data_IF_347936313240
#
_entry.id   IF_347936313240
#
_cell.length_a   1.000
_cell.length_b   1.000
_cell.length_c   1.000
_cell.angle_alpha   90.00
_cell.angle_beta   90.00
_cell.angle_gamma   90.00
#
_symmetry.space_group_name_H-M   'P 1'
#
loop_
_entity.id
_entity.type
_entity.pdbx_description
1 polymer ?
#
# COMPACT_ATOMS: atom_id res chain seq x y z
N UNK A 1 -4.54 -4.90 -16.71
CA UNK A 1 -3.90 -4.23 -15.44
C UNK A 1 -4.20 -2.70 -15.10
N UNK A 2 -4.53 -2.16 -13.91
CA UNK A 2 -4.44 -0.43 -13.73
C UNK A 2 -2.95 -0.50 -13.44
N UNK A 3 -2.43 0.55 -14.03
CA UNK A 3 -1.42 1.56 -13.39
C UNK A 3 -1.98 2.59 -12.56
N UNK A 4 -1.61 3.04 -11.20
CA UNK A 4 -1.91 4.07 -10.42
C UNK A 4 -0.95 5.27 -10.62
N UNK A 5 -1.20 6.41 -10.98
CA UNK A 5 0.11 7.22 -11.16
C UNK A 5 0.26 8.27 -9.60
N UNK A 6 -1.12 8.07 -9.04
CA UNK A 6 -1.50 9.04 -7.84
C UNK A 6 -2.26 8.39 -6.38
N UNK A 7 -1.98 8.36 -5.15
CA UNK A 7 -2.76 7.65 -4.37
C UNK A 7 -2.64 9.27 -3.41
N UNK A 8 -3.90 9.71 -2.68
CA UNK A 8 -4.13 9.98 -1.52
C UNK A 8 -2.93 11.53 -1.60
N UNK A 9 -2.97 12.02 -3.04
CA UNK A 9 -2.27 13.31 -3.12
C UNK A 9 -0.52 12.83 -3.26
N UNK A 10 -0.67 11.51 -3.27
CA UNK A 10 1.28 11.58 -3.12
C UNK A 10 1.57 10.81 -4.90
N UNK A 11 2.53 11.38 -5.24
CA UNK A 11 2.74 10.52 -6.72
C UNK A 11 3.40 8.76 -6.58
N UNK A 12 2.84 8.16 -7.37
CA UNK A 12 3.33 6.96 -7.27
C UNK A 12 4.51 6.59 -8.08
N UNK A 13 5.68 5.90 -7.70
CA UNK A 13 6.54 5.28 -7.67
C UNK A 13 6.92 4.04 -8.11
N UNK A 14 6.26 3.39 -7.57
CA UNK A 14 6.32 1.88 -7.77
C UNK A 14 4.80 1.08 -7.22
N UNK A 15 4.00 0.07 -7.92
CA UNK A 15 2.85 -0.46 -7.30
C UNK A 15 3.25 -1.86 -7.42
N UNK A 16 2.30 -2.85 -7.20
CA UNK A 16 2.13 -4.34 -7.08
C UNK A 16 0.86 -4.49 -7.59
N UNK A 17 0.86 -5.36 -8.51
CA UNK A 17 -0.53 -6.22 -8.89
C UNK A 17 -1.64 -6.03 -8.11
N UNK A 18 -2.36 -5.66 -8.24
CA UNK A 18 -3.88 -5.82 -7.41
C UNK A 18 -4.66 -6.60 -7.69
N UNK A 19 -4.54 -7.72 -7.36
CA UNK A 19 -5.63 -8.86 -7.60
C UNK A 19 -6.17 -9.04 -6.50
N UNK A 20 -7.82 -9.18 -6.70
CA UNK A 20 -8.59 -9.10 -5.71
C UNK A 20 -8.60 -10.74 -4.92
N UNK A 21 -8.19 -11.49 -5.84
CA UNK A 21 -8.29 -12.91 -5.65
C UNK A 21 -7.04 -13.25 -4.49
N UNK A 22 -5.70 -12.40 -4.29
CA UNK A 22 -4.69 -12.43 -4.38
C UNK A 22 -4.54 -11.64 -2.51
N UNK A 23 -4.80 -11.71 -1.28
CA UNK A 23 -4.56 -11.22 -0.47
C UNK A 23 -2.93 -11.64 0.37
N UNK A 24 -2.66 -9.95 0.32
CA UNK A 24 -1.38 -10.08 0.46
C UNK A 24 -1.19 -9.74 2.12
N UNK A 25 -2.61 -9.58 2.91
CA UNK A 25 -2.94 -9.10 4.37
C UNK A 25 -3.78 -8.90 4.66
N UNK A 26 -4.24 -8.91 5.99
CA UNK A 26 -6.44 -8.16 6.25
C UNK A 26 -5.99 -7.45 7.28
N UNK A 27 -6.27 -6.57 7.30
CA UNK A 27 -6.77 -5.58 8.31
C UNK A 27 -7.54 -5.77 8.85
N UNK A 28 -8.29 -5.59 9.83
CA UNK A 28 -9.39 -5.39 10.88
C UNK A 28 -9.68 -4.09 11.49
N UNK A 29 -10.49 -3.78 10.88
CA UNK A 29 -11.75 -2.28 12.03
C UNK A 29 -12.69 -2.53 12.72
N UNK A 30 -12.71 -1.68 13.68
CA UNK A 30 -13.95 -1.94 14.78
C UNK A 30 -14.55 -0.40 14.44
N UNK A 31 -15.73 -0.64 14.23
CA UNK A 31 -17.02 -0.06 14.03
C UNK A 31 -17.49 0.42 14.88
N UNK A 32 -18.39 1.26 15.26
CA UNK A 32 -19.34 1.43 16.47
C UNK A 32 -20.08 0.68 16.58
N UNK A 33 -20.26 0.14 17.60
CA UNK A 33 -21.12 -1.21 18.46
C UNK A 33 -20.59 -2.55 18.56
N UNK A 34 -19.15 -2.44 18.40
CA UNK A 34 -18.63 -3.50 18.56
C UNK A 34 -18.51 -4.51 17.51
N UNK A 35 -18.70 -4.22 16.51
CA UNK A 35 -18.54 -4.99 15.13
C UNK A 35 -17.25 -4.48 14.19
N UNK A 36 -16.57 -5.66 14.29
CA UNK A 36 -15.39 -5.87 13.69
C UNK A 36 -15.53 -5.88 12.31
N UNK A 37 -14.71 -5.07 11.30
CA UNK A 37 -14.81 -5.15 9.47
C UNK A 37 -13.70 -5.83 9.43
N UNK A 38 -13.15 -6.77 8.28
CA UNK A 38 -11.97 -7.38 7.58
C UNK A 38 -12.44 -6.84 6.30
N UNK A 39 -11.12 -6.11 6.07
CA UNK A 39 -10.92 -5.23 4.47
C UNK A 39 -9.28 -6.69 4.08
N UNK A 40 -9.64 -7.35 3.17
CA UNK A 40 -8.27 -7.66 2.56
C UNK A 40 -7.38 -6.21 1.80
N UNK A 41 -6.04 -6.42 1.82
CA UNK A 41 -4.95 -5.85 0.95
C UNK A 41 -4.19 -6.24 0.02
N UNK A 42 -4.50 -6.28 -0.98
CA UNK A 42 -4.49 -6.66 -2.08
C UNK A 42 -3.67 -5.96 -2.80
N UNK A 43 -3.28 -4.99 -2.73
CA UNK A 43 -1.82 -3.99 -3.72
C UNK A 43 -1.12 -3.04 -2.31
N UNK A 44 -0.12 -3.18 -2.83
CA UNK A 44 1.28 -2.06 -2.50
C UNK A 44 1.47 -1.32 -3.66
N UNK A 45 1.72 -0.06 -3.11
CA UNK A 45 1.74 1.08 -3.79
C UNK A 45 2.97 2.14 -3.17
N UNK A 46 3.91 2.09 -3.87
CA UNK A 46 5.08 3.54 -2.79
C UNK A 46 5.12 4.75 -3.59
N UNK A 47 4.68 5.31 -3.13
CA UNK A 47 4.52 7.03 -3.38
C UNK A 47 5.04 7.73 -2.61
N UNK A 48 5.44 9.29 -3.08
CA UNK A 48 5.99 10.02 -2.82
C UNK A 48 5.51 11.35 -2.62
N UNK A 49 5.07 12.39 -1.67
CA UNK A 49 4.54 13.33 -1.41
C UNK A 49 5.56 14.62 -1.95
N UNK A 50 5.47 15.25 -3.27
CA UNK A 50 6.44 16.00 -3.42
C UNK A 50 5.89 17.87 -2.90
N UNK A 51 5.65 17.95 -2.05
CA UNK A 51 5.15 19.24 -1.32
C UNK A 51 6.28 19.87 -0.80
N UNK A 52 6.26 21.07 -0.46
CA UNK A 52 7.63 21.70 0.68
C UNK A 52 7.49 21.11 2.02
N UNK A 53 5.76 21.26 2.87
CA UNK A 53 6.08 20.50 3.77
C UNK A 53 6.02 19.26 3.83
N UNK A 54 5.74 18.44 2.89
CA UNK A 54 5.86 16.90 3.36
C UNK A 54 7.26 16.33 2.13
N UNK A 55 7.84 15.92 2.76
CA UNK A 55 8.72 14.86 2.32
C UNK A 55 9.09 13.63 2.01
N UNK A 56 7.94 12.77 2.68
CA UNK A 56 7.91 11.84 3.04
C UNK A 56 7.93 10.80 1.98
N UNK A 57 8.08 9.88 1.76
CA UNK A 57 8.13 8.70 0.98
C UNK A 57 7.41 7.68 2.11
N UNK A 58 6.20 7.00 1.41
CA UNK A 58 5.10 6.05 2.09
C UNK A 58 5.10 4.74 1.30
N UNK A 59 4.70 3.68 1.99
CA UNK A 59 3.98 2.59 1.32
C UNK A 59 2.86 2.79 1.60
N UNK A 60 2.00 2.64 0.68
CA UNK A 60 0.68 2.31 1.09
C UNK A 60 0.03 0.80 0.85
N UNK A 61 -0.87 0.37 2.10
CA UNK A 61 -1.48 -0.59 1.78
C UNK A 61 -2.67 -0.19 1.19
N UNK A 62 -3.07 -1.15 0.18
CA UNK A 62 -4.23 -0.61 -0.48
C UNK A 62 -5.72 -1.90 -0.37
N UNK A 63 -6.46 -1.84 -0.54
CA UNK A 63 -7.39 -3.17 -0.88
C UNK A 63 -8.03 -3.09 -2.80
N UNK A 64 -8.85 -4.04 -2.97
CA UNK A 64 -8.81 -4.26 -4.45
C UNK A 64 -9.32 -3.13 -5.21
N UNK A 65 -10.04 -2.09 -5.01
CA UNK A 65 -9.95 -0.87 -5.37
C UNK A 65 -8.97 0.41 -5.60
N UNK A 66 -7.84 0.06 -4.70
CA UNK A 66 -7.03 0.91 -4.48
C UNK A 66 -7.49 2.19 -3.38
N UNK A 67 -8.36 1.42 -3.04
CA UNK A 67 -8.03 2.47 -1.40
C UNK A 67 -7.24 2.36 -0.38
N UNK A 68 -6.94 3.35 0.13
CA UNK A 68 -5.36 2.97 1.24
C UNK A 68 -6.05 3.04 2.49
N UNK A 69 -5.94 1.69 3.12
CA UNK A 69 -6.53 1.42 4.17
C UNK A 69 -5.46 1.32 5.39
N UNK A 70 -3.90 1.69 5.02
CA UNK A 70 -2.73 2.10 6.11
C UNK A 70 -1.31 2.53 5.19
N UNK A 71 -0.47 2.89 5.91
CA UNK A 71 0.24 3.43 5.53
C UNK A 71 1.59 3.59 6.54
N UNK A 72 2.70 3.05 5.96
CA UNK A 72 4.13 3.34 6.43
C UNK A 72 5.10 4.00 5.98
N UNK A 73 5.55 4.78 6.78
CA UNK A 73 6.70 5.89 6.32
C UNK A 73 8.07 5.41 6.07
N UNK A 74 8.71 5.54 5.03
CA UNK A 74 9.81 5.15 4.85
C UNK A 74 11.00 6.08 4.71
N UNK A 75 12.14 5.58 4.32
CA UNK A 75 13.64 6.68 3.76
C UNK A 75 13.26 6.56 2.60
N UNK A 76 13.70 5.35 2.01
CA UNK A 76 14.16 5.13 0.72
C UNK A 76 12.97 4.14 -0.02
N UNK A 77 12.87 3.91 -1.49
CA UNK A 77 12.20 2.86 -1.92
C UNK A 77 12.85 1.29 -1.93
N UNK A 78 14.32 1.55 -1.87
CA UNK A 78 14.60 -0.14 -0.99
C UNK A 78 14.22 -0.18 0.00
N UNK A 79 13.89 0.49 1.03
CA UNK A 79 13.39 0.28 2.12
C UNK A 79 12.45 -0.33 2.27
N UNK A 80 11.25 0.52 1.66
CA UNK A 80 9.99 -0.01 1.24
C UNK A 80 9.83 -1.25 0.92
N UNK A 81 10.49 -1.54 -0.29
CA UNK A 81 10.87 -2.96 -0.76
C UNK A 81 10.89 -4.27 0.32
N UNK A 82 11.98 -3.73 0.91
CA UNK A 82 12.17 -4.71 2.12
C UNK A 82 11.50 -5.00 2.94
N UNK A 83 10.52 -3.72 3.53
CA UNK A 83 9.91 -3.94 4.69
C UNK A 83 8.38 -4.60 4.16
N UNK A 84 8.31 -4.46 2.96
CA UNK A 84 7.01 -4.91 1.93
C UNK A 84 7.04 -6.78 1.70
N UNK A 85 8.44 -6.89 1.34
CA UNK A 85 8.80 -8.48 1.43
C UNK A 85 8.54 -9.22 2.43
N UNK A 86 8.95 -8.49 3.64
CA UNK A 86 9.40 -8.95 5.26
C UNK A 86 7.95 -9.26 5.71
N UNK A 87 6.73 -8.54 5.18
CA UNK A 87 5.52 -8.86 5.62
C UNK A 87 4.68 -9.26 5.36
N UNK A 88 4.54 -9.00 3.92
CA UNK A 88 3.23 -9.50 2.68
C UNK A 88 4.04 -10.61 1.85
N UNK A 89 4.90 -11.53 2.12
CA UNK A 89 5.33 -12.65 1.52
C UNK A 89 5.01 -12.16 -0.20
N UNK A 90 5.57 -11.06 -0.78
CA UNK A 90 5.83 -10.65 -1.99
C UNK A 90 7.46 -10.92 -2.01
N UNK A 91 7.88 -10.85 -3.74
CA UNK A 91 9.12 -11.36 -4.15
C UNK A 91 9.74 -9.85 -5.01
N UNK A 92 10.60 -9.50 -4.81
CA UNK A 92 11.17 -8.34 -5.93
C UNK A 92 10.70 -8.36 -7.72
N UNK A 93 9.94 -9.76 -7.75
CA UNK A 93 9.18 -9.99 -9.23
C UNK A 93 7.73 -9.62 -8.73
N UNK A 94 7.18 -8.99 -7.96
CA UNK A 94 5.77 -8.64 -8.13
C UNK A 94 6.12 -7.30 -7.76
N UNK A 95 6.84 -6.14 -8.22
CA UNK A 95 6.59 -4.64 -8.50
C UNK A 95 6.38 -4.80 -9.60
N UNK A 96 6.21 -3.90 -10.38
CA UNK A 96 5.67 -3.12 -11.47
C UNK A 96 6.64 -2.40 -11.62
#
# INVERSE_FOLDING_TARGET
MTIINELDGAKVIKQTKNDATQKLSVMFFEEKKGVTIEVAITGLAIAKYEDEEETGLYLFMCDKDWAVQDDHKVETVEEAIAWAEKNFDITEEDWL
#
